data_IF_782165057726
#
_entry.id   IF_782165057726
#
_cell.length_a   1.000
_cell.length_b   1.000
_cell.length_c   1.000
_cell.angle_alpha   90.00
_cell.angle_beta   90.00
_cell.angle_gamma   90.00
#
_symmetry.space_group_name_H-M   'P 1'
#
loop_
_entity.id
_entity.type
_entity.pdbx_description
1 polymer ?
#
# COMPACT_ATOMS: atom_id res chain seq x y z
N UNK A 1 -57.51 6.54 38.06
CA UNK A 1 -58.12 5.65 36.87
C UNK A 1 -56.76 5.02 36.32
N UNK A 2 -55.71 4.53 36.01
CA UNK A 2 -55.70 3.04 36.66
C UNK A 2 -57.13 2.24 35.67
N UNK A 3 -56.66 1.37 35.15
CA UNK A 3 -55.33 0.10 34.92
C UNK A 3 -55.19 -0.05 33.49
N UNK A 4 -54.40 -0.81 32.76
CA UNK A 4 -52.87 -0.88 33.46
C UNK A 4 -51.82 -2.18 32.22
N UNK A 5 -50.78 -2.49 32.21
CA UNK A 5 -49.58 -3.17 30.94
C UNK A 5 -50.41 -4.61 31.42
N UNK A 6 -50.42 -5.36 30.14
CA UNK A 6 -49.86 -6.83 30.04
C UNK A 6 -49.19 -7.24 28.82
N UNK A 7 -48.29 -7.65 29.28
CA UNK A 7 -47.66 -8.84 28.03
C UNK A 7 -48.27 -10.34 27.88
N UNK A 8 -48.53 -10.36 26.79
CA UNK A 8 -48.38 -12.06 26.71
C UNK A 8 -47.49 -12.84 25.74
N UNK A 9 -46.65 -13.87 26.43
CA UNK A 9 -45.77 -14.53 26.28
C UNK A 9 -46.86 -16.09 26.25
N UNK A 10 -45.82 -16.65 25.65
CA UNK A 10 -46.15 -18.25 25.25
C UNK A 10 -47.08 -19.08 23.91
N UNK A 11 -46.87 -19.71 23.85
CA UNK A 11 -45.93 -20.84 23.46
C UNK A 11 -46.03 -21.82 21.99
N UNK A 12 -45.04 -22.20 21.54
CA UNK A 12 -44.87 -23.20 20.36
C UNK A 12 -45.50 -24.74 21.06
N UNK A 13 -46.72 -24.89 20.68
CA UNK A 13 -47.06 -26.20 19.80
C UNK A 13 -48.43 -26.33 19.15
N UNK A 14 -49.01 -26.77 17.79
CA UNK A 14 -50.04 -27.85 17.52
C UNK A 14 -51.08 -26.68 16.79
N UNK A 15 -51.99 -27.09 16.29
CA UNK A 15 -52.13 -28.58 15.34
C UNK A 15 -52.77 -28.68 14.07
N UNK A 16 -52.85 -28.98 12.99
CA UNK A 16 -53.43 -28.74 12.41
C UNK A 16 -55.03 -28.89 11.91
N UNK A 17 -55.93 -28.10 11.41
CA UNK A 17 -56.99 -28.26 10.23
C UNK A 17 -57.17 -27.39 9.42
N UNK A 18 -57.44 -27.10 7.93
CA UNK A 18 -57.98 -28.34 6.99
C UNK A 18 -58.99 -27.80 6.44
N UNK A 19 -59.27 -27.65 4.84
CA UNK A 19 -59.88 -27.86 4.03
C UNK A 19 -59.02 -27.51 2.78
N UNK A 20 -59.24 -28.52 1.41
CA UNK A 20 -60.43 -29.08 1.02
C UNK A 20 -61.29 -27.94 0.08
N UNK A 21 -61.03 -28.26 -0.90
CA UNK A 21 -61.04 -28.79 -2.28
C UNK A 21 -61.06 -28.43 -3.39
N UNK A 22 -60.62 -28.86 -4.56
CA UNK A 22 -61.63 -29.42 -5.78
C UNK A 22 -60.56 -30.33 -6.84
N UNK A 23 -61.57 -30.68 -7.73
CA UNK A 23 -61.11 -32.52 -8.43
C UNK A 23 -61.16 -31.98 -9.94
N UNK A 24 -59.75 -33.01 -10.35
CA UNK A 24 -59.79 -33.21 -11.85
C UNK A 24 -59.28 -34.39 -12.01
N UNK A 25 -59.78 -35.22 -13.13
CA UNK A 25 -59.32 -36.43 -13.16
C UNK A 25 -58.49 -36.55 -14.77
N UNK A 26 -57.21 -37.16 -14.86
CA UNK A 26 -57.20 -38.35 -15.35
C UNK A 26 -55.91 -38.71 -15.76
N UNK A 27 -55.56 -40.03 -15.13
CA UNK A 27 -54.64 -41.12 -15.27
C UNK A 27 -53.97 -41.21 -16.21
N UNK A 28 -52.32 -41.45 -15.81
CA UNK A 28 -51.57 -42.01 -16.02
C UNK A 28 -50.47 -42.67 -14.69
N UNK A 29 -50.44 -44.19 -15.11
CA UNK A 29 -49.29 -45.18 -14.27
C UNK A 29 -48.32 -45.46 -14.73
N UNK A 30 -46.92 -45.56 -14.10
CA UNK A 30 -47.13 -46.66 -12.77
C UNK A 30 -45.56 -46.37 -11.94
N UNK A 31 -46.46 -46.83 -10.39
CA UNK A 31 -45.54 -48.06 -10.09
C UNK A 31 -44.15 -46.96 -8.93
N UNK A 32 -44.49 -47.08 -7.74
CA UNK A 32 -43.42 -47.42 -6.62
C UNK A 32 -42.03 -47.93 -6.91
N UNK A 33 -41.29 -46.76 -6.39
CA UNK A 33 -40.23 -47.01 -5.59
C UNK A 33 -40.35 -46.50 -4.35
N UNK A 34 -40.72 -46.88 -2.96
CA UNK A 34 -40.30 -46.63 -1.69
C UNK A 34 -38.79 -46.54 -1.33
N UNK A 35 -37.98 -45.36 -1.38
CA UNK A 35 -37.17 -45.30 -0.35
C UNK A 35 -36.52 -44.64 0.56
N UNK A 36 -36.12 -44.73 1.55
CA UNK A 36 -36.05 -44.68 3.21
C UNK A 36 -35.85 -43.03 3.50
N UNK A 37 -35.77 -42.91 4.69
CA UNK A 37 -35.47 -41.40 5.67
C UNK A 37 -34.21 -41.24 5.72
N UNK A 38 -33.36 -40.82 4.63
CA UNK A 38 -32.21 -40.52 5.38
C UNK A 38 -31.88 -38.87 4.66
N UNK A 39 -32.65 -38.01 5.17
CA UNK A 39 -31.85 -36.83 5.51
C UNK A 39 -31.45 -36.57 6.26
N UNK A 40 -30.11 -36.88 6.33
CA UNK A 40 -28.84 -35.97 6.77
C UNK A 40 -29.28 -34.59 6.42
N UNK A 41 -29.03 -33.52 6.74
CA UNK A 41 -29.07 -32.63 7.01
C UNK A 41 -27.77 -32.13 6.42
N UNK A 42 -27.65 -31.83 5.12
CA UNK A 42 -26.25 -31.13 4.65
C UNK A 42 -26.14 -30.01 5.18
N UNK A 43 -25.34 -29.55 6.43
CA UNK A 43 -24.49 -28.46 6.82
C UNK A 43 -24.57 -27.89 5.23
N UNK A 44 -25.13 -26.94 4.69
CA UNK A 44 -24.47 -26.37 3.80
C UNK A 44 -23.39 -25.37 4.05
N UNK A 45 -22.04 -25.81 3.48
CA UNK A 45 -21.05 -25.51 4.06
C UNK A 45 -20.79 -23.37 3.49
N UNK A 46 -21.25 -22.96 4.51
CA UNK A 46 -20.97 -21.45 4.28
C UNK A 46 -19.43 -20.74 4.15
N UNK A 47 -18.24 -21.29 3.95
CA UNK A 47 -17.35 -21.39 4.37
C UNK A 47 -16.58 -21.41 2.76
N UNK A 48 -16.98 -22.57 2.06
CA UNK A 48 -16.73 -22.65 0.40
C UNK A 48 -15.53 -23.23 0.16
N UNK A 49 -14.77 -23.83 1.16
CA UNK A 49 -13.90 -25.06 1.61
C UNK A 49 -13.83 -26.71 0.49
N UNK A 50 -14.29 -26.31 -0.49
CA UNK A 50 -14.18 -27.57 -1.73
C UNK A 50 -12.81 -26.76 -2.22
N UNK A 51 -12.50 -28.66 -2.54
CA UNK A 51 -11.36 -28.30 -3.08
C UNK A 51 -10.98 -27.86 -4.54
N UNK A 52 -11.95 -26.96 -5.09
CA UNK A 52 -11.91 -26.22 -6.42
C UNK A 52 -12.41 -24.82 -6.00
N UNK A 53 -12.34 -24.51 -5.00
CA UNK A 53 -12.94 -22.93 -4.70
C UNK A 53 -11.80 -21.57 -5.05
N UNK A 54 -12.99 -21.21 -5.86
CA UNK A 54 -12.88 -19.75 -7.05
C UNK A 54 -12.14 -18.65 -6.12
N UNK A 55 -11.71 -18.94 -4.90
CA UNK A 55 -11.49 -17.75 -3.67
C UNK A 55 -9.94 -17.71 -3.82
N UNK A 56 -9.49 -16.78 -5.14
CA UNK A 56 -8.10 -16.75 -5.10
C UNK A 56 -7.34 -16.13 -4.26
N UNK A 57 -8.13 -15.20 -3.08
CA UNK A 57 -7.31 -14.37 -2.09
C UNK A 57 -7.56 -15.38 -0.83
N UNK A 58 -8.17 -16.01 -0.78
CA UNK A 58 -8.57 -16.69 0.68
C UNK A 58 -7.43 -16.92 1.43
N UNK A 59 -6.20 -17.85 0.57
CA UNK A 59 -5.02 -18.10 1.57
C UNK A 59 -3.99 -17.82 0.53
N UNK A 60 -4.15 -16.98 0.43
CA UNK A 60 -2.76 -16.24 -0.47
C UNK A 60 -2.53 -15.23 1.02
N UNK A 61 -0.66 -15.23 1.00
CA UNK A 61 0.04 -14.85 2.05
C UNK A 61 1.09 -14.52 1.22
N UNK A 62 1.50 -13.47 2.18
CA UNK A 62 3.20 -12.71 1.78
C UNK A 62 4.11 -13.19 2.87
N UNK A 63 5.48 -13.76 3.14
CA UNK A 63 5.72 -14.26 4.17
C UNK A 63 6.37 -12.86 5.18
N UNK A 64 6.22 -12.99 6.33
CA UNK A 64 6.60 -11.21 7.20
C UNK A 64 7.70 -12.20 7.80
N UNK A 65 8.52 -13.19 7.88
CA UNK A 65 9.70 -12.85 8.02
C UNK A 65 10.64 -13.10 7.14
N UNK A 66 11.69 -12.93 7.32
CA UNK A 66 12.72 -12.25 6.14
C UNK A 66 14.22 -11.96 6.63
N UNK A 67 14.88 -11.66 5.58
CA UNK A 67 16.01 -10.65 5.79
C UNK A 67 15.62 -8.92 5.69
N UNK A 68 14.61 -8.67 4.89
CA UNK A 68 14.20 -7.72 4.24
C UNK A 68 12.70 -7.36 4.94
N UNK A 69 11.98 -6.67 5.16
CA UNK A 69 10.52 -6.40 5.51
C UNK A 69 9.71 -6.71 3.76
N UNK A 70 8.70 -7.60 4.31
CA UNK A 70 7.29 -7.27 3.13
C UNK A 70 7.15 -5.98 2.80
N UNK A 71 5.98 -6.19 1.95
CA UNK A 71 5.91 -4.72 1.22
C UNK A 71 6.67 -3.99 0.61
N UNK A 72 8.08 -4.03 0.72
CA UNK A 72 9.30 -3.28 -0.18
C UNK A 72 9.69 -4.16 -1.46
N UNK A 73 10.20 -5.11 -2.00
CA UNK A 73 10.22 -5.62 -2.99
C UNK A 73 8.98 -6.92 -3.35
N UNK A 74 8.59 -7.28 -2.34
CA UNK A 74 6.66 -7.59 -2.53
C UNK A 74 5.91 -6.84 -3.60
N UNK A 75 5.64 -7.85 -4.67
CA UNK A 75 4.66 -6.76 -5.91
C UNK A 75 3.54 -6.23 -5.18
N UNK A 76 3.27 -4.91 -6.19
CA UNK A 76 2.22 -4.29 -5.31
C UNK A 76 1.11 -4.91 -5.17
N UNK A 77 0.12 -4.80 -3.99
CA UNK A 77 -1.08 -5.25 -3.89
C UNK A 77 -1.92 -3.62 -4.44
N UNK A 78 -3.09 -4.27 -4.80
CA UNK A 78 -4.29 -3.50 -4.84
C UNK A 78 -4.86 -2.40 -4.21
N UNK A 79 -4.58 -2.36 -2.81
CA UNK A 79 -4.53 -1.00 -1.96
C UNK A 79 -3.98 -1.33 -0.91
N UNK A 80 -3.31 0.12 -0.29
CA UNK A 80 -2.66 0.54 0.34
C UNK A 80 -3.45 1.66 1.45
N UNK A 81 -2.77 1.18 3.04
CA UNK A 81 -3.20 2.69 4.01
C UNK A 81 -1.90 2.68 4.30
N UNK A 82 -1.03 4.01 4.36
CA UNK A 82 0.21 4.56 4.56
C UNK A 82 -0.40 5.41 5.76
N UNK A 83 0.17 4.83 7.41
CA UNK A 83 -0.05 5.86 8.18
C UNK A 83 1.20 6.50 9.22
N UNK A 84 1.04 7.40 9.21
CA UNK A 84 1.93 8.45 10.41
C UNK A 84 1.86 8.61 12.09
N UNK A 85 2.41 8.01 12.78
CA UNK A 85 2.42 7.76 14.15
C UNK A 85 3.06 8.52 14.36
N UNK A 86 2.76 9.48 15.87
CA UNK A 86 3.55 10.47 17.05
C UNK A 86 3.55 9.50 17.86
N UNK A 87 4.02 9.60 18.76
CA UNK A 87 4.83 9.16 19.86
C UNK A 87 4.14 10.06 20.95
N UNK A 88 3.46 9.66 21.53
CA UNK A 88 2.84 10.84 22.84
C UNK A 88 4.42 10.88 24.01
N UNK A 89 3.92 12.28 24.86
CA UNK A 89 5.64 12.70 25.36
C UNK A 89 6.14 11.94 26.22
N UNK A 90 5.20 11.01 26.95
CA UNK A 90 5.80 10.34 28.15
C UNK A 90 6.51 8.80 27.78
N UNK A 91 5.88 8.43 26.49
CA UNK A 91 6.65 7.17 25.67
C UNK A 91 8.34 7.53 26.02
N UNK A 92 8.53 6.47 26.22
CA UNK A 92 10.49 5.99 26.61
C UNK A 92 10.85 4.88 25.84
N UNK A 93 12.15 4.31 25.79
CA UNK A 93 12.63 3.44 25.01
C UNK A 93 12.26 1.80 25.77
N UNK A 94 11.84 1.62 26.72
CA UNK A 94 10.35 0.44 26.58
C UNK A 94 9.40 0.62 26.66
N UNK A 95 8.61 1.12 26.01
CA UNK A 95 7.15 1.67 25.96
C UNK A 95 7.41 1.82 24.35
N UNK A 96 8.71 2.20 23.57
CA UNK A 96 8.53 2.02 22.02
C UNK A 96 9.21 0.13 21.63
N UNK A 97 9.99 0.05 22.28
CA UNK A 97 9.76 -2.17 22.43
C UNK A 97 8.53 -2.36 22.70
N UNK A 98 7.62 -2.06 23.57
CA UNK A 98 6.65 -2.99 23.70
C UNK A 98 5.19 -2.78 22.70
N UNK A 99 5.67 -1.40 22.00
CA UNK A 99 4.64 -1.35 21.20
C UNK A 99 4.91 -1.70 19.95
N UNK A 100 6.63 -1.97 19.11
CA UNK A 100 7.27 -2.81 18.14
C UNK A 100 7.35 -4.38 18.55
N UNK A 101 7.35 -4.78 20.21
CA UNK A 101 7.21 -6.37 20.09
C UNK A 101 5.57 -6.49 19.31
N UNK A 102 4.08 -6.08 20.29
CA UNK A 102 2.66 -6.27 20.08
C UNK A 102 2.73 -6.06 18.27
N UNK A 103 2.96 -4.84 18.02
CA UNK A 103 2.62 -4.90 16.59
C UNK A 103 3.53 -6.25 15.33
N UNK A 104 4.71 -6.58 15.72
CA UNK A 104 5.53 -7.33 14.80
C UNK A 104 4.53 -8.69 15.31
N UNK A 105 3.90 -8.97 16.86
CA UNK A 105 3.28 -9.99 16.49
C UNK A 105 1.83 -10.06 15.90
N UNK A 106 1.33 -8.99 16.09
CA UNK A 106 0.49 -9.07 15.45
C UNK A 106 0.20 -8.68 14.12
N UNK A 107 1.40 -8.38 13.15
CA UNK A 107 1.49 -8.24 12.03
C UNK A 107 1.20 -9.51 11.49
N UNK A 108 2.10 -10.57 12.11
CA UNK A 108 2.82 -11.90 12.10
C UNK A 108 1.92 -12.57 12.37
N UNK A 109 0.54 -12.62 12.64
CA UNK A 109 -0.66 -13.15 12.88
C UNK A 109 -1.74 -12.64 11.66
N UNK A 110 -1.79 -11.16 11.31
CA UNK A 110 -3.05 -11.00 10.21
C UNK A 110 -2.22 -11.32 8.87
N UNK A 111 -1.03 -11.45 8.61
CA UNK A 111 -0.40 -11.83 7.36
C UNK A 111 -0.56 -13.15 7.33
N UNK A 112 -0.61 -14.14 8.21
CA UNK A 112 -0.71 -15.95 7.68
C UNK A 112 -2.18 -16.56 8.66
N UNK A 113 -3.26 -15.18 8.63
CA UNK A 113 -4.97 -15.35 8.18
C UNK A 113 -5.14 -15.50 9.72
N UNK A 114 -4.33 -15.23 11.12
CA UNK A 114 -4.33 -15.81 12.40
C UNK A 114 -4.46 -14.30 13.27
N UNK A 115 -6.27 -14.79 14.46
CA UNK A 115 -6.29 -13.38 15.10
C UNK A 115 -5.18 -12.72 15.94
N UNK A 116 -4.93 -11.82 15.78
CA UNK A 116 -4.37 -11.17 16.91
C UNK A 116 -4.71 -11.34 18.79
N UNK A 117 -4.21 -11.06 19.55
CA UNK A 117 -4.25 -11.34 21.10
C UNK A 117 -5.41 -10.05 21.09
N UNK A 118 -6.59 -10.19 21.77
CA UNK A 118 -7.39 -9.31 21.77
C UNK A 118 -7.57 -8.06 21.11
N UNK A 119 -8.10 -9.00 19.66
CA UNK A 119 -8.47 -8.77 18.95
C UNK A 119 -10.17 -8.66 19.19
N UNK A 120 -10.99 -7.97 18.77
CA UNK A 120 -12.97 -8.84 19.03
C UNK A 120 -13.32 -8.97 17.89
N UNK A 121 -12.88 -9.12 16.06
CA UNK A 121 -13.42 -9.47 15.04
C UNK A 121 -12.86 -10.35 14.52
N UNK A 122 -12.50 -11.57 15.17
CA UNK A 122 -11.63 -12.56 14.57
C UNK A 122 -12.20 -13.37 13.04
N UNK A 123 -13.06 -12.86 12.67
CA UNK A 123 -13.66 -13.27 11.09
C UNK A 123 -12.98 -12.98 10.62
N UNK A 124 -12.70 -11.34 10.82
CA UNK A 124 -12.27 -10.58 9.48
C UNK A 124 -10.74 -11.01 9.23
N UNK A 125 -9.64 -11.60 10.45
CA UNK A 125 -8.53 -12.27 10.39
C UNK A 125 -8.56 -13.22 9.50
N UNK A 126 -9.49 -13.62 8.91
CA UNK A 126 -9.09 -15.32 8.00
C UNK A 126 -9.07 -15.04 6.84
N UNK A 127 -8.85 -13.98 6.14
CA UNK A 127 -8.21 -13.86 4.92
C UNK A 127 -7.17 -12.97 4.51
N UNK A 128 -6.22 -13.32 4.57
CA UNK A 128 -5.04 -12.58 4.42
C UNK A 128 -4.73 -11.93 3.25
N UNK A 129 -5.35 -11.96 2.40
CA UNK A 129 -5.37 -11.34 0.31
C UNK A 129 -4.03 -10.55 0.43
N UNK A 130 -2.85 -11.53 0.58
CA UNK A 130 -1.17 -10.71 0.46
C UNK A 130 -0.99 -10.09 1.30
N UNK A 131 -1.73 -9.43 2.77
CA UNK A 131 -1.36 -8.69 3.31
C UNK A 131 0.14 -8.14 3.66
N UNK A 132 0.59 -7.31 3.91
CA UNK A 132 1.76 -6.78 4.56
C UNK A 132 1.92 -5.72 4.86
N UNK A 133 2.78 -6.00 6.38
CA UNK A 133 2.97 -4.23 7.06
C UNK A 133 4.47 -3.78 7.23
N UNK A 134 4.77 -2.89 6.84
CA UNK A 134 6.83 -2.21 7.00
C UNK A 134 6.34 -0.92 7.52
N UNK A 135 7.17 -1.60 8.78
CA UNK A 135 7.20 -0.28 9.66
C UNK A 135 8.55 0.49 9.63
N UNK A 136 8.67 2.27 9.43
CA UNK A 136 9.60 2.63 9.84
C UNK A 136 9.77 3.59 10.57
N UNK A 137 10.88 4.32 10.57
CA UNK A 137 11.23 5.29 11.88
C UNK A 137 12.08 6.42 11.89
N UNK A 138 10.95 7.36 12.52
CA UNK A 138 11.36 8.63 11.44
C UNK A 138 12.58 9.21 12.65
N UNK A 139 13.21 10.65 11.92
CA UNK A 139 13.82 11.63 12.81
C UNK A 139 13.53 11.85 14.34
N UNK A 140 11.99 12.34 14.33
CA UNK A 140 11.36 12.51 15.73
C UNK A 140 11.44 10.86 17.28
N UNK A 141 11.30 9.95 16.32
CA UNK A 141 11.45 8.40 16.94
C UNK A 141 12.81 8.68 17.73
N UNK A 142 14.27 8.83 17.05
CA UNK A 142 15.35 8.77 17.90
C UNK A 142 15.44 9.97 18.33
N UNK A 143 15.05 11.14 17.99
CA UNK A 143 15.22 11.99 19.30
C UNK A 143 14.26 12.23 20.38
N UNK A 144 13.47 11.70 20.27
CA UNK A 144 11.88 11.59 21.56
C UNK A 144 12.63 10.58 22.58
N UNK A 145 13.43 8.94 21.95
CA UNK A 145 14.06 7.92 22.51
C UNK A 145 15.63 8.58 23.04
N UNK A 146 16.09 9.30 22.85
CA UNK A 146 17.57 9.51 23.07
C UNK A 146 18.17 8.93 22.54
N UNK A 147 18.36 8.22 21.07
CA UNK A 147 19.26 7.56 20.15
C UNK A 147 19.45 8.06 19.59
N UNK A 148 19.92 9.72 19.48
CA UNK A 148 20.40 10.54 18.44
C UNK A 148 21.57 9.88 17.97
N UNK A 149 22.27 9.29 18.60
CA UNK A 149 23.47 8.88 18.16
C UNK A 149 23.90 7.69 17.33
N UNK A 150 22.59 7.61 17.34
CA UNK A 150 22.43 6.23 16.82
C UNK A 150 21.92 6.61 15.74
N UNK A 151 21.12 7.76 15.08
CA UNK A 151 20.11 8.41 14.15
C UNK A 151 21.19 8.20 12.71
N UNK A 152 20.73 7.42 11.64
CA UNK A 152 21.23 7.52 10.05
C UNK A 152 21.70 8.90 9.30
N UNK A 153 22.90 9.47 9.57
CA UNK A 153 22.97 10.79 8.94
C UNK A 153 22.21 11.42 8.33
N UNK A 154 21.61 10.94 7.28
CA UNK A 154 20.66 10.63 6.21
C UNK A 154 19.12 10.72 6.75
N UNK A 155 18.82 10.68 7.95
CA UNK A 155 17.63 10.60 8.53
C UNK A 155 17.18 11.66 8.85
N UNK A 156 16.70 12.54 8.39
CA UNK A 156 16.42 14.28 8.59
C UNK A 156 14.79 14.48 7.50
N UNK A 157 14.65 15.49 7.52
CA UNK A 157 13.44 16.23 6.46
C UNK A 157 14.23 16.69 5.60
N UNK A 158 13.75 16.15 4.19
CA UNK A 158 13.79 16.42 2.75
C UNK A 158 13.73 18.09 2.79
N UNK A 159 14.73 18.87 2.28
CA UNK A 159 14.35 20.20 1.78
C UNK A 159 13.29 20.68 1.01
N UNK A 160 13.06 21.66 1.39
CA UNK A 160 11.75 22.11 0.64
C UNK A 160 12.39 22.43 -0.73
N UNK A 161 11.50 21.56 -1.96
CA UNK A 161 12.09 21.88 -3.05
C UNK A 161 11.17 24.01 -3.62
N UNK A 162 11.96 23.98 -4.88
CA UNK A 162 11.02 25.54 -5.51
C UNK A 162 9.51 25.46 -5.60
N UNK A 163 9.23 24.31 -6.61
CA UNK A 163 7.39 24.40 -6.55
C UNK A 163 6.60 23.40 -5.28
N UNK A 164 7.43 23.05 -4.03
CA UNK A 164 6.80 22.65 -2.74
C UNK A 164 5.28 23.33 -2.33
N UNK A 165 4.56 22.99 -2.16
CA UNK A 165 3.52 23.70 -1.04
C UNK A 165 3.21 22.46 0.01
N UNK A 166 4.32 21.92 0.79
CA UNK A 166 3.67 21.38 2.09
C UNK A 166 2.89 21.62 3.03
N UNK A 167 2.23 20.72 3.63
CA UNK A 167 0.87 21.12 4.56
C UNK A 167 1.72 20.41 5.89
N UNK A 168 1.34 20.72 6.71
CA UNK A 168 1.87 20.18 7.80
C UNK A 168 0.94 19.11 8.58
N UNK A 169 -0.41 18.98 7.85
CA UNK A 169 -0.95 17.66 7.81
C UNK A 169 -0.01 16.07 7.51
N UNK A 170 0.24 16.61 6.33
CA UNK A 170 1.18 15.67 5.90
C UNK A 170 2.29 15.87 5.43
N UNK A 171 3.42 16.25 6.69
CA UNK A 171 4.60 15.84 6.93
C UNK A 171 4.90 14.61 8.10
N UNK A 172 6.22 15.10 8.46
CA UNK A 172 7.17 13.94 9.31
C UNK A 172 6.30 13.35 10.38
N UNK A 173 6.53 12.38 10.65
CA UNK A 173 5.88 11.68 12.10
C UNK A 173 7.40 10.94 12.82
N UNK A 174 6.80 10.08 13.69
CA UNK A 174 7.77 9.53 14.75
C UNK A 174 7.98 7.40 14.02
N UNK A 175 7.11 7.35 13.84
CA UNK A 175 6.60 5.98 13.04
C UNK A 175 5.99 5.95 11.53
N UNK A 176 6.31 5.61 10.69
CA UNK A 176 5.50 4.70 9.51
C UNK A 176 5.19 4.00 9.68
N UNK A 177 4.16 3.23 9.25
CA UNK A 177 3.63 1.91 9.52
C UNK A 177 2.64 1.99 7.86
N UNK A 178 3.30 0.83 6.20
CA UNK A 178 2.75 0.55 5.05
C UNK A 178 2.32 -0.33 5.78
N UNK A 179 0.74 -0.56 5.15
CA UNK A 179 -0.52 -1.48 5.48
C UNK A 179 -0.65 -1.89 3.88
N UNK A 180 -0.86 -2.84 3.20
CA UNK A 180 -0.84 -3.28 1.79
C UNK A 180 -1.87 -4.67 1.81
N UNK A 181 -2.82 -4.81 1.17
CA UNK A 181 -3.56 -6.05 0.75
C UNK A 181 -4.60 -5.73 -0.45
N UNK A 182 -4.89 -6.69 -1.08
CA UNK A 182 -5.59 -7.21 -2.11
C UNK A 182 -6.86 -6.79 -1.67
N UNK A 183 -7.58 -7.13 -0.60
CA UNK A 183 -8.90 -7.25 0.23
C UNK A 183 -8.85 -5.65 0.33
N UNK A 184 -10.05 -4.55 0.50
CA UNK A 184 -10.47 -3.75 1.02
C UNK A 184 -10.53 -3.69 3.03
N UNK A 185 -11.01 -4.89 2.86
CA UNK A 185 -11.94 -5.58 3.96
C UNK A 185 -10.74 -6.02 5.37
N UNK A 186 -9.91 -6.67 5.00
CA UNK A 186 -8.52 -7.08 5.00
C UNK A 186 -7.51 -6.21 5.45
N UNK A 187 -7.42 -4.82 4.51
CA UNK A 187 -6.72 -3.51 4.76
C UNK A 187 -7.82 -2.89 5.71
N UNK A 188 -8.77 -2.80 6.01
CA UNK A 188 -9.71 -1.55 7.01
C UNK A 188 -9.43 -2.92 8.39
N UNK A 189 -9.65 -3.65 8.70
CA UNK A 189 -9.27 -4.93 9.53
C UNK A 189 -8.06 -4.57 10.40
N UNK A 190 -6.71 -4.85 9.67
CA UNK A 190 -5.57 -4.98 10.14
C UNK A 190 -5.29 -3.00 10.61
N UNK A 191 -5.56 -2.08 9.46
CA UNK A 191 -5.78 -0.82 9.80
C UNK A 191 -6.08 -0.33 11.30
N UNK A 192 -7.64 -0.63 11.58
CA UNK A 192 -8.17 -0.22 12.63
C UNK A 192 -7.21 -1.64 13.91
N UNK A 193 -7.17 -2.06 13.82
CA UNK A 193 -6.23 -3.28 14.86
C UNK A 193 -5.11 -2.41 15.21
N UNK A 194 -4.52 -1.95 14.27
CA UNK A 194 -3.16 -1.64 14.43
C UNK A 194 -3.29 0.14 15.16
N UNK A 195 -4.19 0.78 14.73
CA UNK A 195 -4.45 2.36 15.56
C UNK A 195 -5.22 1.72 17.15
N UNK A 196 -5.58 0.45 16.98
CA UNK A 196 -6.32 0.79 18.54
C UNK A 196 -5.38 0.07 19.49
N UNK A 197 -4.34 -0.63 18.75
CA UNK A 197 -2.87 -1.40 19.58
C UNK A 197 -2.18 0.03 19.67
N UNK A 198 -2.32 0.91 19.18
CA UNK A 198 -1.16 2.30 19.37
C UNK A 198 -1.49 2.84 20.54
N UNK A 199 -3.06 2.78 21.02
CA UNK A 199 -3.23 4.11 21.57
C UNK A 199 -2.74 4.74 23.08
N UNK A 200 -1.95 3.96 23.73
CA UNK A 200 -1.31 4.12 25.16
C UNK A 200 -0.11 4.39 24.72
N UNK A 201 0.37 4.57 23.48
CA UNK A 201 2.17 5.05 22.85
C UNK A 201 2.29 6.48 21.81
N UNK A 202 0.65 6.12 20.98
CA UNK A 202 1.46 6.73 19.58
C UNK A 202 -0.41 7.20 18.91
N UNK A 203 -0.68 8.35 18.96
CA UNK A 203 -1.66 8.80 18.02
C UNK A 203 -1.32 9.15 16.40
N UNK A 204 -2.57 8.38 15.51
CA UNK A 204 -2.10 8.89 14.15
C UNK A 204 -2.41 10.51 13.77
N UNK A 205 -1.68 10.56 13.40
CA UNK A 205 -1.39 12.61 13.03
C UNK A 205 -1.81 12.36 11.45
N UNK A 206 -1.74 11.21 10.59
CA UNK A 206 -2.36 10.77 9.59
C UNK A 206 -2.19 9.58 8.69
N UNK A 207 -3.41 9.66 7.59
CA UNK A 207 -3.79 7.87 7.28
C UNK A 207 -4.30 9.13 5.58
N UNK A 208 -3.06 7.67 4.81
CA UNK A 208 -3.52 7.96 3.65
C UNK A 208 -3.87 6.87 3.05
N UNK A 209 -5.15 7.36 2.02
CA UNK A 209 -5.88 5.74 0.92
C UNK A 209 -5.17 5.60 -0.21
N UNK A 210 -4.47 4.13 -0.42
CA UNK A 210 -4.30 4.53 -1.69
C UNK A 210 -4.48 3.10 -2.70
N UNK A 211 -4.82 2.94 -3.87
CA UNK A 211 -5.24 2.13 -4.53
C UNK A 211 -4.78 1.69 -5.86
N UNK A 212 -4.62 0.84 -6.40
CA UNK A 212 -3.96 0.35 -7.87
C UNK A 212 -5.34 0.06 -8.74
N UNK A 213 -4.66 -0.99 -9.50
CA UNK A 213 -5.97 -2.23 -10.14
C UNK A 213 -6.35 -3.11 -9.07
N UNK A 214 -7.63 -3.29 -8.81
CA UNK A 214 -7.85 -4.45 -8.08
C UNK A 214 -7.91 -6.10 -8.52
N UNK A 215 -7.15 -6.50 -8.02
CA UNK A 215 -6.25 -7.99 -7.89
C UNK A 215 -7.43 -8.84 -8.67
N UNK A 216 -6.84 -9.35 -10.23
CA UNK A 216 -7.70 -9.56 -11.36
C UNK A 216 -8.24 -8.77 -12.27
N UNK A 217 -8.32 -7.85 -12.13
CA UNK A 217 -8.60 -6.66 -13.44
C UNK A 217 -7.86 -6.64 -14.19
N UNK A 218 -6.15 -6.97 -14.12
CA UNK A 218 -4.95 -7.03 -15.30
C UNK A 218 -4.38 -8.53 -14.97
N UNK A 219 -3.81 -8.17 -16.02
CA UNK A 219 -2.72 -9.45 -16.33
C UNK A 219 -1.67 -9.30 -14.72
N UNK A 220 -1.66 -11.07 -13.94
CA UNK A 220 -0.38 -10.69 -13.14
C UNK A 220 0.91 -10.42 -13.59
N UNK A 221 1.37 -9.27 -12.70
CA UNK A 221 3.04 -8.37 -13.14
C UNK A 221 2.62 -7.33 -14.55
N UNK A 222 1.53 -7.00 -15.09
CA UNK A 222 1.30 -5.70 -15.74
C UNK A 222 1.79 -4.77 -14.72
N UNK A 223 2.24 -3.96 -15.22
CA UNK A 223 2.93 -2.61 -15.03
C UNK A 223 1.55 -1.74 -14.80
N UNK A 224 0.78 -1.78 -13.69
CA UNK A 224 -0.31 -0.78 -13.43
C UNK A 224 -0.54 0.83 -14.07
N UNK A 225 -1.61 1.36 -13.42
CA UNK A 225 -1.58 2.75 -14.38
C UNK A 225 -1.80 4.03 -12.63
N UNK A 226 -0.96 4.95 -13.52
CA UNK A 226 -1.68 6.00 -12.45
C UNK A 226 -2.28 6.94 -13.33
N UNK A 227 -3.11 7.71 -12.23
CA UNK A 227 -4.39 8.63 -12.59
C UNK A 227 -4.42 9.60 -13.98
N UNK A 228 -2.96 10.22 -14.39
CA UNK A 228 -2.77 10.55 -15.35
C UNK A 228 -3.15 9.98 -16.61
N UNK A 229 -3.05 8.60 -16.56
CA UNK A 229 -3.44 7.58 -17.64
C UNK A 229 -2.25 6.91 -18.20
N UNK A 230 -1.28 6.92 -17.46
CA UNK A 230 0.03 5.90 -17.97
C UNK A 230 0.96 5.34 -17.27
N UNK A 231 0.93 3.90 -17.91
CA UNK A 231 1.99 3.11 -17.02
C UNK A 231 2.47 3.21 -16.35
N UNK A 232 2.72 3.11 -15.16
CA UNK A 232 3.65 3.50 -14.16
C UNK A 232 4.15 2.31 -12.99
N UNK A 233 5.69 2.44 -13.03
CA UNK A 233 6.39 1.40 -12.35
C UNK A 233 7.23 0.37 -13.43
N UNK A 234 7.52 0.85 -14.86
CA UNK A 234 7.99 -0.04 -15.80
C UNK A 234 9.66 -0.34 -15.59
N UNK A 235 10.14 1.24 -15.19
CA UNK A 235 11.67 1.05 -14.44
C UNK A 235 11.82 0.82 -13.03
N UNK A 236 12.33 -0.05 -12.75
CA UNK A 236 12.11 -0.21 -11.10
C UNK A 236 13.00 -1.61 -11.09
N UNK A 237 13.63 -1.43 -9.72
CA UNK A 237 14.11 -3.26 -9.74
C UNK A 237 13.40 -4.49 -9.66
N UNK A 238 14.17 -5.59 -10.11
CA UNK A 238 13.54 -6.85 -10.52
C UNK A 238 14.38 -7.69 -10.29
N UNK A 239 15.44 -7.56 -10.19
CA UNK A 239 16.28 -8.88 -9.46
C UNK A 239 17.31 -8.62 -8.23
N UNK A 240 17.17 -9.64 -7.40
CA UNK A 240 18.31 -9.35 -5.77
C UNK A 240 19.37 -8.39 -6.54
N UNK A 241 20.17 -8.75 -7.36
CA UNK A 241 21.19 -7.52 -7.54
C UNK A 241 20.96 -6.16 -7.80
N UNK A 242 19.48 -5.57 -8.72
CA UNK A 242 19.39 -4.48 -8.50
C UNK A 242 18.77 -3.89 -7.32
N UNK A 243 18.31 -4.79 -6.19
CA UNK A 243 17.61 -4.08 -4.99
C UNK A 243 19.03 -4.06 -4.09
N UNK A 244 19.66 -5.09 -3.83
CA UNK A 244 21.26 -4.82 -3.50
C UNK A 244 21.88 -3.79 -4.06
N UNK A 245 21.94 -3.36 -4.77
CA UNK A 245 22.63 -2.19 -5.74
C UNK A 245 21.74 -0.72 -5.17
N UNK A 246 20.23 -0.79 -4.92
CA UNK A 246 19.50 0.31 -4.86
C UNK A 246 18.86 0.62 -3.86
N UNK A 247 18.34 -0.52 -2.75
CA UNK A 247 17.46 -0.82 -1.49
C UNK A 247 17.52 -0.61 -0.65
N UNK A 248 18.84 -1.94 -0.54
CA UNK A 248 19.26 -2.51 0.92
C UNK A 248 21.01 -1.52 1.84
N UNK A 249 20.46 -1.18 2.64
CA UNK A 249 21.68 -1.02 3.43
C UNK A 249 22.25 -2.17 3.69
N UNK A 250 23.96 -1.90 3.07
CA UNK A 250 25.01 -2.57 3.05
C UNK A 250 26.15 -1.92 4.36
N UNK A 251 26.17 -0.49 4.36
CA UNK A 251 27.09 0.20 5.40
C UNK A 251 26.38 0.79 6.50
N UNK A 252 27.29 1.09 7.32
CA UNK A 252 26.89 1.43 8.73
C UNK A 252 27.06 0.10 9.89
N UNK A 253 26.01 0.58 11.42
CA UNK A 253 25.84 0.02 12.02
C UNK A 253 25.19 -0.86 12.16
N UNK A 254 25.54 -2.67 12.41
CA UNK A 254 24.47 -4.12 12.10
C UNK A 254 23.40 -4.01 12.24
N UNK A 255 22.42 -2.73 13.23
CA UNK A 255 21.76 -3.04 13.38
C UNK A 255 20.64 -2.12 12.41
N UNK A 256 21.59 -1.82 11.52
CA UNK A 256 20.71 -0.82 10.10
C UNK A 256 20.74 -1.82 8.46
N UNK A 257 21.73 -2.68 8.67
CA UNK A 257 21.45 -3.38 7.79
C UNK A 257 20.57 -4.02 7.20
N UNK A 258 20.46 -4.46 6.12
CA UNK A 258 19.45 -5.44 5.15
C UNK A 258 18.02 -4.61 5.05
N UNK A 259 17.99 -3.29 6.24
CA UNK A 259 17.34 -2.35 6.44
C UNK A 259 17.28 -1.37 5.16
N UNK A 260 15.96 -0.33 5.10
CA UNK A 260 15.88 0.49 4.00
C UNK A 260 15.98 2.04 4.35
N UNK A 261 15.80 3.35 3.58
CA UNK A 261 15.31 4.63 3.70
C UNK A 261 13.96 4.58 2.71
N UNK A 262 12.75 4.49 3.47
CA UNK A 262 11.33 4.80 2.88
C UNK A 262 10.71 6.22 2.81
N UNK A 263 10.59 7.01 1.64
CA UNK A 263 10.53 8.29 1.66
C UNK A 263 9.00 8.38 1.10
N UNK A 264 7.76 8.88 1.74
CA UNK A 264 6.72 9.45 1.16
C UNK A 264 6.36 10.40 0.78
N UNK A 265 5.84 11.20 -0.52
CA UNK A 265 5.29 12.20 -0.79
C UNK A 265 4.12 12.18 -1.25
N UNK A 266 3.30 12.81 -0.85
CA UNK A 266 2.15 13.40 -1.32
C UNK A 266 2.02 14.12 -2.51
N UNK A 267 1.57 13.78 -3.46
CA UNK A 267 1.51 14.27 -4.59
C UNK A 267 0.17 14.60 -5.20
N UNK A 268 -0.47 16.39 -5.07
CA UNK A 268 -1.60 16.52 -5.61
C UNK A 268 -1.56 16.56 -6.83
N UNK A 269 -2.40 16.13 -8.37
CA UNK A 269 -2.59 16.23 -9.54
C UNK A 269 -3.64 17.30 -9.66
N UNK A 270 -3.32 18.16 -10.25
CA UNK A 270 -3.85 19.04 -11.51
C UNK A 270 -4.59 18.44 -12.58
N UNK A 271 -5.68 17.81 -12.42
CA UNK A 271 -6.36 17.17 -13.32
C UNK A 271 -7.12 17.99 -14.53
N UNK A 272 -7.74 19.35 -14.24
CA UNK A 272 -8.52 20.18 -14.58
C UNK A 272 -7.77 20.86 -15.55
N UNK A 273 -6.58 21.25 -15.80
CA UNK A 273 -5.59 21.56 -16.54
C UNK A 273 -4.65 20.33 -17.24
N UNK A 274 -4.66 18.91 -17.23
CA UNK A 274 -4.18 17.82 -17.48
C UNK A 274 -5.09 17.29 -18.51
N UNK A 275 -6.54 17.34 -18.40
CA UNK A 275 -7.29 16.83 -19.30
C UNK A 275 -7.52 18.15 -20.45
N UNK A 276 -6.98 19.31 -20.36
CA UNK A 276 -7.16 20.25 -21.85
C UNK A 276 -6.37 19.93 -22.64
N UNK A 277 -4.90 19.15 -22.71
CA UNK A 277 -3.89 18.61 -23.36
C UNK A 277 -4.21 17.56 -24.05
N UNK A 278 -3.82 17.23 -25.56
CA UNK A 278 -3.67 16.39 -26.55
C UNK A 278 -2.76 15.40 -25.89
N UNK A 279 -3.01 13.95 -26.65
CA UNK A 279 -2.70 12.98 -26.33
C UNK A 279 -0.94 13.10 -26.66
N UNK A 280 -0.37 13.70 -27.44
CA UNK A 280 0.57 13.56 -27.94
C UNK A 280 1.62 15.22 -27.12
N UNK A 281 0.76 15.91 -26.17
CA UNK A 281 1.62 17.25 -25.33
C UNK A 281 1.55 16.01 -24.28
N UNK A 282 0.54 15.14 -23.68
CA UNK A 282 1.09 14.10 -22.50
C UNK A 282 1.81 13.38 -22.76
N UNK A 283 2.18 12.80 -23.35
CA UNK A 283 3.35 11.95 -24.06
C UNK A 283 4.55 12.76 -24.22
N UNK A 284 4.34 14.07 -24.42
CA UNK A 284 5.85 14.46 -24.85
C UNK A 284 6.28 14.71 -23.20
N UNK A 285 5.14 15.36 -22.29
CA UNK A 285 5.49 15.63 -20.80
C UNK A 285 6.19 14.42 -20.42
N UNK A 286 5.89 13.19 -20.21
CA UNK A 286 6.04 11.79 -19.77
C UNK A 286 7.46 11.52 -20.58
N UNK A 287 7.57 11.23 -21.83
CA UNK A 287 8.73 10.95 -22.64
C UNK A 287 8.73 9.07 -22.72
N UNK A 288 7.25 8.74 -22.82
CA UNK A 288 6.29 7.63 -23.26
C UNK A 288 5.17 7.50 -24.01
N UNK A 289 4.76 7.23 -24.41
CA UNK A 289 3.24 6.43 -24.93
C UNK A 289 2.66 6.21 -24.17
N UNK A 290 1.34 6.47 -24.06
CA UNK A 290 0.20 6.35 -22.99
C UNK A 290 -0.28 4.97 -23.60
N UNK A 291 -0.61 3.86 -24.53
CA UNK A 291 -1.20 2.69 -24.74
C UNK A 291 0.06 1.81 -24.20
N UNK A 292 1.43 1.91 -24.97
CA UNK A 292 2.68 0.93 -24.74
C UNK A 292 2.87 0.66 -23.75
N UNK A 293 3.35 2.43 -22.72
CA UNK A 293 4.13 2.59 -22.08
C UNK A 293 5.81 2.85 -23.21
N UNK A 294 6.08 2.64 -24.04
CA UNK A 294 6.99 2.74 -24.66
C UNK A 294 7.78 3.77 -25.07
N UNK A 295 9.05 3.62 -24.93
CA UNK A 295 9.64 5.44 -25.20
C UNK A 295 9.44 5.76 -26.79
N UNK A 296 9.77 7.45 -26.31
CA UNK A 296 9.06 8.48 -27.34
C UNK A 296 10.67 7.64 -28.47
N UNK A 297 11.59 7.26 -27.96
CA UNK A 297 12.55 6.71 -29.13
C UNK A 297 12.07 5.21 -29.87
N UNK A 298 10.83 4.76 -29.71
CA UNK A 298 10.10 3.21 -30.33
C UNK A 298 10.28 2.26 -29.16
N UNK A 299 10.05 1.23 -29.67
CA UNK A 299 10.06 -0.37 -29.46
C UNK A 299 8.83 -0.43 -28.36
N UNK A 300 8.75 -0.98 -27.41
CA UNK A 300 7.76 -1.58 -26.34
C UNK A 300 7.79 -1.29 -25.02
N UNK A 301 7.20 -1.57 -24.17
CA UNK A 301 7.29 -0.76 -22.40
C UNK A 301 8.96 -1.15 -22.24
N UNK A 302 9.16 -2.73 -22.06
CA UNK A 302 10.86 -2.47 -21.33
C UNK A 302 12.01 -2.22 -22.69
N UNK A 303 11.75 -1.94 -23.72
CA UNK A 303 12.97 -1.35 -24.57
C UNK A 303 13.89 -0.17 -23.99
N UNK A 304 15.03 -0.14 -23.87
CA UNK A 304 15.69 1.12 -23.70
C UNK A 304 15.59 2.50 -24.45
N UNK A 305 15.58 3.28 -23.75
CA UNK A 305 14.96 4.77 -24.15
C UNK A 305 16.38 5.22 -24.97
N UNK A 306 16.35 6.00 -25.90
CA UNK A 306 16.81 6.11 -26.78
C UNK A 306 17.14 8.00 -26.86
N UNK A 307 18.09 8.64 -25.92
CA UNK A 307 17.97 9.95 -25.57
C UNK A 307 18.59 10.76 -26.87
N UNK A 308 19.64 10.36 -27.24
CA UNK A 308 20.12 11.19 -28.89
C UNK A 308 19.09 11.00 -29.75
N UNK A 309 18.38 10.09 -29.90
CA UNK A 309 17.58 9.90 -31.20
C UNK A 309 16.90 11.58 -31.65
N UNK A 310 16.85 11.62 -33.22
CA UNK A 310 16.32 13.05 -32.76
C UNK A 310 15.11 12.73 -33.93
N UNK A 311 14.49 13.31 -34.74
CA UNK A 311 13.44 13.56 -35.69
C UNK A 311 13.89 13.84 -37.09
N UNK A 312 12.68 13.98 -38.29
CA UNK A 312 13.00 14.49 -39.40
C UNK A 312 13.99 15.67 -39.32
N UNK A 313 13.60 16.98 -38.38
CA UNK A 313 13.81 18.52 -38.36
C UNK A 313 15.10 18.12 -37.71
N UNK A 314 15.42 17.54 -36.68
CA UNK A 314 16.74 17.11 -35.90
C UNK A 314 16.72 17.84 -34.11
N UNK A 315 15.24 17.84 -34.18
CA UNK A 315 14.49 17.77 -32.44
C UNK A 315 14.87 16.49 -31.88
N UNK A 316 15.14 16.10 -30.62
CA UNK A 316 14.81 15.12 -29.85
C UNK A 316 13.57 14.61 -29.36
N UNK A 317 13.44 13.24 -30.39
CA UNK A 317 12.12 12.37 -29.75
C UNK A 317 11.71 12.36 -28.35
N UNK A 318 13.05 12.37 -27.76
CA UNK A 318 12.55 12.31 -25.91
C UNK A 318 12.92 13.69 -26.02
N UNK A 319 11.64 14.65 -25.10
CA UNK A 319 12.43 16.42 -24.80
C UNK A 319 13.02 15.78 -23.50
N UNK A 320 14.05 16.38 -23.69
CA UNK A 320 14.97 16.52 -22.25
C UNK A 320 14.34 17.19 -21.23
N UNK A 321 13.55 17.89 -21.11
CA UNK A 321 12.30 18.23 -20.33
C UNK A 321 11.60 17.24 -19.79
N UNK A 322 11.39 16.34 -20.47
CA UNK A 322 9.94 15.03 -20.09
C UNK A 322 10.57 14.50 -18.84
N UNK A 323 9.52 14.10 -18.10
CA UNK A 323 9.81 13.12 -16.63
C UNK A 323 10.65 12.41 -16.48
N UNK A 324 10.65 11.04 -17.83
CA UNK A 324 11.80 10.10 -17.73
C UNK A 324 13.10 10.41 -18.00
N UNK A 325 13.28 11.52 -18.99
CA UNK A 325 14.30 12.37 -19.10
C UNK A 325 15.19 13.17 -18.41
N UNK A 326 14.37 13.40 -17.04
CA UNK A 326 14.87 14.18 -15.52
C UNK A 326 15.11 13.32 -14.44
N UNK A 327 14.32 12.13 -14.50
CA UNK A 327 14.22 11.08 -13.71
C UNK A 327 15.50 10.27 -13.74
N UNK A 328 15.82 9.88 -15.20
CA UNK A 328 16.95 9.02 -14.97
C UNK A 328 17.90 9.18 -14.56
N UNK A 329 19.06 8.16 -13.78
CA UNK A 329 20.60 8.59 -13.37
C UNK A 329 21.60 9.27 -14.40
N UNK A 330 21.92 10.50 -14.29
CA UNK A 330 22.99 10.19 -15.13
C UNK A 330 24.64 9.06 -15.61
N UNK A 331 25.07 8.94 -16.67
CA UNK A 331 25.89 8.28 -16.79
C UNK A 331 26.92 8.24 -16.16
N UNK A 332 27.50 9.14 -15.13
CA UNK A 332 28.60 9.35 -13.93
C UNK A 332 28.00 8.65 -12.49
N UNK A 333 26.38 8.89 -12.72
CA UNK A 333 25.98 8.65 -11.64
C UNK A 333 25.05 7.42 -11.36
N UNK A 334 25.69 6.28 -11.68
CA UNK A 334 24.87 5.29 -11.77
C UNK A 334 23.83 4.83 -10.94
N UNK A 335 24.39 4.95 -9.39
CA UNK A 335 23.41 4.43 -8.32
C UNK A 335 22.49 5.80 -7.77
N UNK A 336 22.13 6.60 -8.77
CA UNK A 336 20.47 7.34 -9.01
C UNK A 336 19.78 7.02 -9.28
N UNK A 337 19.62 5.75 -8.52
CA UNK A 337 18.02 5.12 -8.96
C UNK A 337 17.09 4.78 -7.39
N UNK A 338 16.19 4.30 -7.55
CA UNK A 338 15.37 3.65 -6.34
C UNK A 338 13.91 2.83 -6.95
N UNK A 339 13.73 2.33 -5.89
CA UNK A 339 12.72 1.24 -5.90
C UNK A 339 11.42 2.07 -5.77
N UNK A 340 10.56 2.68 -6.81
CA UNK A 340 8.81 3.09 -6.59
C UNK A 340 7.89 1.75 -6.47
N UNK A 341 7.04 2.23 -5.60
CA UNK A 341 5.93 1.81 -4.83
C UNK A 341 4.72 2.17 -4.43
N UNK A 342 4.75 3.75 -5.68
CA UNK A 342 3.70 4.69 -5.40
C UNK A 342 2.33 4.00 -6.08
N UNK A 343 0.75 4.53 -5.20
CA UNK A 343 -0.29 4.18 -4.66
C UNK A 343 -1.20 5.47 -5.56
N UNK A 344 -2.31 5.65 -6.39
CA UNK A 344 -3.01 6.23 -6.46
C UNK A 344 -4.20 6.88 -5.58
N UNK A 345 -4.68 8.02 -5.06
CA UNK A 345 -5.19 8.38 -4.24
C UNK A 345 -6.50 9.34 -5.27
N UNK A 346 -7.63 8.93 -4.61
CA UNK A 346 -8.88 9.46 -5.10
C UNK A 346 -9.81 9.79 -4.33
N UNK A 347 -10.29 11.20 -3.51
CA UNK A 347 -11.34 12.06 -2.38
C UNK A 347 -12.22 12.43 -3.06
N UNK A 348 -13.46 12.43 -2.23
CA UNK A 348 -14.18 13.80 -1.93
C UNK A 348 -13.45 14.87 -2.74
N UNK A 349 -13.98 15.80 -3.77
CA UNK A 349 -13.98 17.12 -3.87
C UNK A 349 -13.51 17.87 -2.61
N UNK A 350 -12.67 19.11 -2.00
CA UNK A 350 -13.14 19.97 -1.55
C UNK A 350 -13.71 20.83 -1.83
N UNK A 351 -14.99 21.22 -0.92
CA UNK A 351 -15.56 22.30 -1.17
C UNK A 351 -15.20 24.00 -1.20
N UNK A 352 -14.93 24.16 -2.58
CA UNK A 352 -14.74 26.10 -2.60
C UNK A 352 -13.40 25.70 -3.18
N UNK A 353 -12.24 24.47 -3.23
CA UNK A 353 -11.03 24.32 -3.93
C UNK A 353 -11.23 25.21 -5.49
N UNK A 354 -10.27 25.44 -5.76
CA UNK A 354 -10.11 26.02 -7.71
C UNK A 354 -10.46 24.61 -8.17
N UNK A 355 -9.48 23.79 -7.97
CA UNK A 355 -9.31 22.18 -8.48
C UNK A 355 -10.55 21.39 -8.46
N UNK A 356 -11.20 20.49 -9.05
CA UNK A 356 -12.53 19.80 -9.12
C UNK A 356 -12.07 18.65 -8.69
N UNK A 357 -10.98 18.54 -8.46
CA UNK A 357 -10.49 16.84 -8.31
C UNK A 357 -9.71 16.76 -6.93
N UNK A 358 -9.72 15.94 -6.00
CA UNK A 358 -8.71 15.65 -4.88
C UNK A 358 -8.75 14.48 -5.62
N UNK A 359 -7.19 14.17 -6.50
CA UNK A 359 -6.73 13.32 -7.00
C UNK A 359 -5.11 13.45 -7.16
N UNK A 360 -4.65 12.43 -6.91
CA UNK A 360 -3.07 12.21 -7.12
C UNK A 360 -1.78 10.97 -6.66
N UNK A 361 -1.40 11.42 -6.01
CA UNK A 361 -0.37 10.13 -6.03
C UNK A 361 0.40 10.01 -4.71
N UNK A 362 0.22 8.78 -3.79
CA UNK A 362 0.93 8.55 -2.62
C UNK A 362 2.61 7.96 -3.18
N UNK A 363 3.55 8.74 -3.32
CA UNK A 363 4.55 8.65 -4.06
C UNK A 363 5.42 7.93 -2.76
N UNK A 364 5.78 6.49 -3.11
CA UNK A 364 6.20 5.53 -2.35
C UNK A 364 7.35 5.52 -2.49
N UNK A 365 8.53 5.68 -2.03
CA UNK A 365 10.04 5.33 -2.58
C UNK A 365 11.08 4.45 -1.61
N UNK A 366 11.83 3.70 -2.07
CA UNK A 366 12.99 2.93 -1.41
C UNK A 366 14.51 2.97 -1.70
N UNK A 367 15.20 3.17 -0.91
CA UNK A 367 16.33 3.19 -1.41
C UNK A 367 17.86 3.59 -0.13
N UNK A 368 18.86 3.14 -0.49
CA UNK A 368 19.64 3.07 0.36
C UNK A 368 20.39 4.29 1.49
N UNK A 369 20.42 5.55 0.50
CA UNK A 369 20.53 7.06 0.98
C UNK A 369 19.34 7.93 0.24
N UNK A 370 18.50 8.49 0.84
CA UNK A 370 17.65 9.77 0.30
C UNK A 370 18.13 10.85 -0.17
N UNK A 371 19.56 11.50 0.30
CA UNK A 371 20.29 12.19 0.07
C UNK A 371 21.27 12.12 -1.60
N UNK A 372 21.42 11.12 -1.49
CA UNK A 372 22.48 10.50 -3.29
C UNK A 372 21.38 9.95 -4.15
N UNK A 373 20.71 9.34 -3.31
CA UNK A 373 19.30 9.10 -4.89
C UNK A 373 17.73 10.07 -4.90
N UNK A 374 17.01 9.56 -4.05
CA UNK A 374 16.05 10.04 -4.16
C UNK A 374 16.01 11.90 -4.28
N UNK A 375 16.85 12.78 -3.53
CA UNK A 375 16.95 14.38 -3.61
C UNK A 375 17.85 14.59 -4.66
N UNK A 376 18.95 13.50 -5.05
CA UNK A 376 19.61 14.28 -6.36
C UNK A 376 18.35 14.07 -7.82
N UNK A 377 17.82 13.36 -7.66
CA UNK A 377 16.48 12.78 -8.70
C UNK A 377 15.63 14.15 -8.81
N UNK A 378 15.14 14.43 -7.26
CA UNK A 378 13.88 15.29 -7.23
C UNK A 378 14.52 16.59 -7.29
N UNK A 379 15.84 17.11 -6.94
CA UNK A 379 16.39 18.29 -7.69
C UNK A 379 16.59 18.71 -8.84
N UNK A 380 16.33 17.63 -9.75
CA UNK A 380 16.73 17.65 -11.42
C UNK A 380 15.23 17.75 -12.00
N UNK A 381 14.44 17.26 -11.52
CA UNK A 381 12.79 17.26 -11.87
C UNK A 381 12.48 18.74 -11.10
N UNK A 382 12.60 19.68 -10.56
CA UNK A 382 12.42 20.55 -9.89
C UNK A 382 12.99 21.79 -10.63
N UNK A 383 14.04 21.47 -11.12
CA UNK A 383 14.54 22.49 -12.46
C UNK A 383 14.11 22.21 -13.51
N UNK A 384 13.57 21.71 -13.95
CA UNK A 384 13.37 21.54 -15.27
C UNK A 384 12.45 20.42 -15.88
N UNK A 385 11.82 19.80 -15.27
CA UNK A 385 10.38 18.68 -15.19
C UNK A 385 9.25 19.58 -15.68
N UNK A 386 8.32 19.50 -17.14
CA UNK A 386 7.34 19.46 -17.46
C UNK A 386 6.19 18.95 -16.81
N UNK A 387 6.37 17.60 -15.85
CA UNK A 387 5.33 17.40 -15.04
C UNK A 387 4.51 18.11 -13.78
N UNK A 388 5.67 18.78 -13.73
CA UNK A 388 5.54 20.23 -12.58
C UNK A 388 4.90 20.92 -12.50
N UNK A 389 3.80 20.93 -14.17
CA UNK A 389 2.67 21.73 -14.34
C UNK A 389 1.26 21.42 -13.70
N UNK A 390 1.49 20.62 -13.59
CA UNK A 390 0.38 19.32 -13.32
C UNK A 390 0.70 18.70 -12.06
N UNK A 391 1.45 18.86 -11.61
CA UNK A 391 1.95 18.03 -9.97
C UNK A 391 2.13 19.16 -8.74
N UNK A 392 2.23 19.03 -7.65
CA UNK A 392 2.36 19.59 -6.52
C UNK A 392 2.30 18.54 -5.45
N UNK A 393 3.91 19.00 -4.48
CA UNK A 393 3.83 17.82 -3.58
C UNK A 393 3.29 19.20 -2.43
N UNK A 394 2.46 18.12 -1.92
CA UNK A 394 2.09 18.53 -0.89
C UNK A 394 1.63 18.33 0.83
N UNK A 395 2.72 16.82 0.25
CA UNK A 395 3.28 15.77 2.05
C UNK A 395 4.45 15.54 1.80
N UNK A 396 5.40 15.17 2.72
CA UNK A 396 6.53 15.33 2.68
C UNK A 396 7.20 14.44 3.95
N UNK A 397 7.91 13.18 3.76
CA UNK A 397 8.03 12.38 5.23
C UNK A 397 9.26 11.27 4.58
N UNK A 398 10.41 11.17 5.48
CA UNK A 398 11.42 10.27 5.74
C UNK A 398 11.48 9.17 6.78
N UNK A 399 11.83 7.90 6.76
CA UNK A 399 11.78 7.06 7.65
C UNK A 399 12.80 6.07 7.05
N UNK A 400 13.57 5.38 8.60
CA UNK A 400 14.67 4.26 8.68
C UNK A 400 13.87 3.31 8.55
N UNK A 401 13.53 2.19 7.26
CA UNK A 401 12.94 0.85 7.78
C UNK A 401 13.77 -0.16 8.01
N UNK A 402 13.68 -0.82 9.58
CA UNK A 402 14.80 -1.58 10.10
C UNK A 402 14.48 -3.19 9.20
N UNK A 403 15.71 -3.61 8.94
CA UNK A 403 15.85 -5.33 8.86
C UNK A 403 14.26 -5.70 9.12
N UNK A 404 14.15 -7.23 8.75
CA UNK A 404 13.06 -8.32 8.96
C UNK A 404 13.95 -8.99 9.95
N UNK A 405 12.49 -9.97 10.04
CA UNK A 405 12.71 -10.07 11.55
C UNK A 405 12.70 -11.93 11.53
N UNK A 406 12.96 -12.93 11.91
CA UNK A 406 12.90 -14.07 12.08
C UNK A 406 14.26 -15.10 12.71
N UNK A 407 14.36 -16.23 12.51
CA UNK A 407 15.27 -16.67 13.29
C UNK A 407 16.67 -16.38 12.71
N UNK A 408 17.19 -16.51 13.81
CA UNK A 408 19.17 -16.04 13.82
C UNK A 408 19.02 -14.25 13.80
N UNK A 409 17.48 -13.81 13.57
CA UNK A 409 17.61 -11.96 13.15
C UNK A 409 16.61 -11.42 14.07
N UNK A 410 16.82 -10.13 14.57
CA UNK A 410 15.91 -9.37 15.44
C UNK A 410 14.69 -10.60 15.69
N UNK A 411 14.15 -10.42 16.98
CA UNK A 411 12.50 -10.79 17.39
C UNK A 411 11.42 -10.01 16.87
N UNK A 412 11.44 -8.77 16.98
CA UNK A 412 10.47 -7.37 16.40
C UNK A 412 11.05 -6.71 15.47
N UNK A 413 10.71 -5.86 15.13
CA UNK A 413 11.05 -4.70 14.53
C UNK A 413 12.13 -3.65 15.04
N UNK A 414 13.13 -3.84 14.66
CA UNK A 414 14.34 -2.82 15.34
C UNK A 414 14.53 -3.30 16.69
N UNK A 415 14.73 -4.55 16.67
CA UNK A 415 15.24 -4.78 18.08
C UNK A 415 16.62 -4.76 18.31
N UNK A 416 17.64 -4.80 17.36
CA UNK A 416 18.99 -4.42 17.40
C UNK A 416 19.62 -2.96 17.43
N UNK A 417 18.88 -1.96 17.15
CA UNK A 417 18.26 -0.44 18.08
C UNK A 417 18.34 -0.41 18.88
N UNK A 418 16.88 -1.05 19.80
CA UNK A 418 16.20 -0.70 20.70
C UNK A 418 17.06 -1.50 22.03
N UNK A 419 17.96 -2.74 22.13
CA UNK A 419 18.33 -3.47 22.71
C UNK A 419 20.26 -2.68 23.05
N UNK A 420 20.65 -2.04 22.00
CA UNK A 420 21.71 -1.63 22.06
C UNK A 420 22.31 -0.75 23.17
#
# INVERSE_FOLDING_TARGET
MAHEDTHHSLSRRGFLVGSSALAGSALAAPAFAKDSLDKKAKEQDITGDGPNSDMPLKNTEVEFEGEHQAGISTPPQAFANVLGFNLYRDVKRDDAKRLLRLWTEDARRLTTGKTPVGDLEPELAWTPANLTMTCGLGEPFFDKLGLTDQKPSWLHDIDAFSKDKLEDEWGQTDICVQICADDPITLAHATRHFIRSSVRYAEVKWLQHGFLHASGSVEKGATGRNLFGFKDGTVNPSSDEEYADQVWIDEGPDWAKDGTCLVVRRIAYNMDEWEKLDRASREMVFGRTMTEGAPLSGGDEFTPADYKKTDELGLPVIDPMSHMARAVNPDDKPNQKLKRRAYNYDLPPVPGDIDRSNSGLIFICFQKNPEEQFTAIQKRLDQADRLNQWTTHIGSSVYFCPPGVGEGRDTYWAEGLLES
#
